data_IF_064719057432
#
_entry.id   IF_064719057432
#
_cell.length_a   1.000
_cell.length_b   1.000
_cell.length_c   1.000
_cell.angle_alpha   90.00
_cell.angle_beta   90.00
_cell.angle_gamma   90.00
#
_symmetry.space_group_name_H-M   'P 1'
#
loop_
_entity.id
_entity.type
_entity.pdbx_description
1 polymer ?
#
# COMPACT_ATOMS: atom_id res chain seq x y z
N UNK A 1 -9.65 16.36 -61.58
CA UNK A 1 -9.97 15.13 -62.62
C UNK A 1 -10.56 14.10 -62.16
N UNK A 2 -11.81 14.50 -62.04
CA UNK A 2 -12.56 13.03 -62.42
C UNK A 2 -13.01 11.65 -61.47
N UNK A 3 -13.54 11.35 -60.47
CA UNK A 3 -15.75 11.32 -60.91
C UNK A 3 -15.26 10.12 -61.26
N UNK A 4 -16.43 8.97 -60.51
CA UNK A 4 -17.89 9.05 -60.75
C UNK A 4 -18.03 7.56 -59.97
N UNK A 5 -18.83 7.71 -58.61
CA UNK A 5 -20.41 7.44 -59.02
C UNK A 5 -20.64 6.16 -59.39
N UNK A 6 -21.88 5.61 -58.51
CA UNK A 6 -22.61 4.74 -58.50
C UNK A 6 -23.34 3.45 -58.30
N UNK A 7 -23.94 2.82 -57.71
CA UNK A 7 -25.32 3.23 -57.57
C UNK A 7 -25.65 1.63 -56.41
N UNK A 8 -26.24 2.01 -55.65
CA UNK A 8 -27.87 1.55 -54.61
C UNK A 8 -28.53 0.15 -55.78
N UNK A 9 -28.92 -0.77 -54.78
CA UNK A 9 -30.23 -1.67 -55.27
C UNK A 9 -31.36 -1.67 -53.99
N UNK A 10 -32.10 -1.80 -53.82
CA UNK A 10 -33.08 -1.89 -52.94
C UNK A 10 -33.55 -3.34 -52.67
N UNK A 11 -34.29 -3.61 -52.08
CA UNK A 11 -35.29 -4.77 -52.47
C UNK A 11 -35.47 -5.58 -50.70
N UNK A 12 -36.61 -4.99 -50.48
CA UNK A 12 -37.79 -5.68 -49.66
C UNK A 12 -39.15 -6.30 -50.60
N UNK A 13 -39.85 -6.93 -50.38
CA UNK A 13 -40.11 -6.92 -48.94
C UNK A 13 -40.75 -9.02 -48.24
N UNK A 14 -41.52 -8.80 -47.30
CA UNK A 14 -42.45 -9.89 -47.04
C UNK A 14 -42.06 -11.26 -47.19
N UNK A 15 -41.76 -11.81 -45.70
CA UNK A 15 -43.33 -13.04 -45.46
C UNK A 15 -43.10 -13.05 -44.18
N UNK A 16 -44.97 -12.69 -43.84
CA UNK A 16 -45.57 -13.28 -42.67
C UNK A 16 -45.74 -14.90 -42.20
N UNK A 17 -45.65 -14.82 -40.91
CA UNK A 17 -45.98 -16.30 -40.84
C UNK A 17 -46.70 -15.73 -38.98
N UNK A 18 -47.65 -15.52 -38.85
CA UNK A 18 -48.35 -15.90 -37.65
C UNK A 18 -48.83 -16.77 -37.19
N UNK A 19 -48.22 -17.56 -35.70
CA UNK A 19 -48.47 -18.43 -34.98
C UNK A 19 -49.37 -18.06 -33.50
N UNK A 20 -50.72 -18.70 -33.73
CA UNK A 20 -51.55 -18.34 -32.83
C UNK A 20 -51.03 -18.49 -31.17
N UNK A 21 -51.92 -17.42 -30.22
CA UNK A 21 -52.28 -17.24 -29.06
C UNK A 21 -52.97 -18.75 -28.54
N UNK A 22 -52.19 -19.38 -27.30
CA UNK A 22 -53.32 -20.35 -26.53
C UNK A 22 -53.57 -19.82 -25.32
N UNK A 23 -54.50 -18.69 -25.04
CA UNK A 23 -55.01 -18.75 -23.52
C UNK A 23 -56.15 -19.89 -23.32
N UNK A 24 -55.99 -20.49 -22.50
CA UNK A 24 -56.97 -21.37 -21.69
C UNK A 24 -56.88 -20.71 -20.10
N UNK A 25 -58.12 -20.26 -19.59
CA UNK A 25 -59.34 -20.52 -19.31
C UNK A 25 -59.47 -21.05 -17.74
N UNK A 26 -59.56 -20.11 -16.81
CA UNK A 26 -60.12 -20.47 -15.62
C UNK A 26 -61.30 -21.08 -15.69
N UNK A 27 -61.39 -22.20 -14.59
CA UNK A 27 -62.61 -22.20 -14.01
C UNK A 27 -62.06 -23.86 -12.62
N UNK A 28 -62.57 -23.61 -11.81
CA UNK A 28 -63.89 -23.79 -10.95
C UNK A 28 -63.18 -25.20 -10.12
N UNK A 29 -63.18 -25.31 -9.44
CA UNK A 29 -63.79 -26.91 -7.94
C UNK A 29 -64.12 -25.88 -6.48
N UNK A 30 -65.16 -25.83 -6.44
CA UNK A 30 -65.58 -25.12 -5.19
C UNK A 30 -66.09 -26.19 -4.27
N UNK A 31 -65.52 -26.44 -3.20
CA UNK A 31 -66.42 -26.80 -1.74
C UNK A 31 -66.46 -28.54 -1.31
N UNK A 32 -65.79 -28.91 0.02
CA UNK A 32 -67.17 -28.57 1.37
C UNK A 32 -65.59 -29.09 2.32
N UNK A 33 -65.74 -28.39 3.26
CA UNK A 33 -66.21 -27.99 4.85
C UNK A 33 -65.81 -28.95 5.62
N UNK A 34 -65.44 -28.48 7.01
CA UNK A 34 -65.37 -28.82 8.02
C UNK A 34 -64.07 -29.05 8.95
N UNK A 35 -63.94 -28.52 10.25
CA UNK A 35 -63.23 -28.21 10.94
C UNK A 35 -62.74 -26.80 11.23
N UNK A 36 -62.91 -26.14 12.46
CA UNK A 36 -62.34 -24.92 12.92
C UNK A 36 -61.25 -25.42 14.02
N UNK A 37 -60.23 -24.77 13.52
CA UNK A 37 -58.59 -25.24 14.78
C UNK A 37 -58.05 -23.97 14.59
N UNK A 38 -58.16 -22.99 15.61
CA UNK A 38 -57.58 -21.31 15.47
C UNK A 38 -56.17 -21.24 15.81
N UNK A 39 -55.35 -22.03 15.11
CA UNK A 39 -53.82 -21.92 15.01
C UNK A 39 -53.73 -20.48 14.52
N UNK A 40 -53.11 -19.57 15.51
CA UNK A 40 -52.16 -18.24 14.89
C UNK A 40 -51.97 -18.49 14.36
N UNK A 41 -51.80 -17.89 12.79
CA UNK A 41 -50.56 -17.48 12.05
C UNK A 41 -50.01 -16.40 12.68
N UNK A 42 -48.46 -16.69 13.20
CA UNK A 42 -47.79 -15.31 13.72
C UNK A 42 -47.04 -15.50 11.62
N UNK A 43 -47.72 -14.70 11.20
CA UNK A 43 -46.99 -14.26 9.87
C UNK A 43 -45.42 -14.01 10.32
N UNK A 44 -44.45 -15.06 9.88
CA UNK A 44 -43.25 -14.72 9.85
C UNK A 44 -43.17 -13.33 8.58
N UNK A 45 -43.35 -12.03 9.41
CA UNK A 45 -42.94 -11.18 8.14
C UNK A 45 -41.55 -10.88 8.27
N UNK A 46 -41.13 -11.03 6.97
CA UNK A 46 -40.00 -11.14 6.64
C UNK A 46 -38.91 -9.94 7.65
N UNK A 47 -38.70 -9.89 8.19
CA UNK A 47 -37.49 -8.73 8.69
C UNK A 47 -36.55 -8.60 7.46
N UNK A 48 -36.95 -7.34 6.66
CA UNK A 48 -35.99 -7.10 6.21
C UNK A 48 -34.87 -6.44 6.69
N UNK A 49 -34.25 -7.28 6.72
CA UNK A 49 -32.85 -6.40 7.70
C UNK A 49 -32.43 -5.21 7.45
N UNK A 50 -32.58 -4.10 7.99
CA UNK A 50 -31.80 -2.73 7.16
C UNK A 50 -30.56 -3.22 7.57
N UNK A 51 -30.23 -2.83 5.86
CA UNK A 51 -28.74 -2.69 5.73
C UNK A 51 -28.15 -1.74 6.93
N UNK A 52 -27.41 -2.50 7.64
CA UNK A 52 -26.26 -1.64 8.63
C UNK A 52 -26.03 -0.28 7.96
N UNK A 53 -25.82 0.78 8.29
CA UNK A 53 -25.13 1.56 7.96
C UNK A 53 -23.67 1.91 7.56
N UNK A 54 -23.45 2.27 6.24
CA UNK A 54 -22.05 1.99 6.27
C UNK A 54 -21.20 2.67 7.07
N UNK A 55 -20.01 2.37 7.11
CA UNK A 55 -18.98 2.63 8.13
C UNK A 55 -17.67 3.49 6.86
N UNK A 56 -17.81 4.50 7.08
CA UNK A 56 -16.88 5.88 6.43
C UNK A 56 -14.99 5.44 6.57
N UNK A 57 -14.21 5.23 6.08
CA UNK A 57 -12.41 5.37 6.16
C UNK A 57 -12.84 6.05 4.97
N UNK A 58 -11.81 6.92 5.40
CA UNK A 58 -10.72 7.76 4.75
C UNK A 58 -9.50 6.88 3.79
N UNK A 59 -8.91 7.53 2.92
CA UNK A 59 -7.60 7.37 2.16
C UNK A 59 -7.02 8.61 1.05
N UNK A 60 -5.62 8.78 1.97
CA UNK A 60 -5.13 9.86 1.71
C UNK A 60 -3.89 9.36 0.69
N UNK A 61 -3.71 9.51 -0.45
CA UNK A 61 -2.44 9.33 -1.43
C UNK A 61 -2.42 10.09 -2.88
N UNK A 62 -1.34 10.17 -2.88
CA UNK A 62 -1.26 11.28 -4.18
C UNK A 62 -1.26 10.42 -5.74
N UNK A 63 -2.17 10.83 -6.04
CA UNK A 63 -2.99 10.12 -7.44
C UNK A 63 -2.32 11.02 -8.36
N UNK A 64 -1.92 12.81 -8.20
CA UNK A 64 -1.31 13.14 -9.04
C UNK A 64 -0.09 13.74 -8.52
N UNK A 65 0.46 14.24 -9.35
CA UNK A 65 2.32 14.55 -8.66
C UNK A 65 3.43 13.63 -9.47
N UNK A 66 4.42 14.15 -8.69
CA UNK A 66 5.58 12.99 -8.76
C UNK A 66 5.41 11.88 -8.10
N UNK A 67 4.16 11.59 -7.71
CA UNK A 67 4.50 10.17 -7.01
C UNK A 67 2.92 9.29 -7.15
N UNK A 68 2.53 10.36 -7.95
CA UNK A 68 1.26 9.65 -8.80
C UNK A 68 1.21 7.75 -9.08
N UNK A 69 2.90 7.66 -9.62
CA UNK A 69 3.11 6.26 -9.91
C UNK A 69 2.44 4.81 -8.57
N UNK A 70 3.21 5.83 -7.90
CA UNK A 70 2.88 4.99 -6.48
C UNK A 70 1.50 4.92 -5.82
N UNK A 71 0.67 6.07 -5.73
CA UNK A 71 -0.67 6.53 -5.66
C UNK A 71 -1.24 5.69 -5.98
N UNK A 72 -1.43 5.73 -7.38
CA UNK A 72 -2.42 5.16 -7.80
C UNK A 72 -2.85 3.58 -7.56
N UNK A 73 -1.47 3.14 -7.55
CA UNK A 73 -1.34 1.54 -7.29
C UNK A 73 -1.61 1.37 -5.78
N UNK A 74 -1.58 1.88 -4.94
CA UNK A 74 -1.88 2.34 -3.38
C UNK A 74 -3.63 1.97 -3.36
N UNK A 75 -4.21 2.85 -4.15
CA UNK A 75 -5.38 3.18 -4.21
C UNK A 75 -6.22 2.11 -4.57
N UNK A 76 -5.78 1.38 -5.63
CA UNK A 76 -5.75 0.11 -6.21
C UNK A 76 -6.01 -0.88 -5.03
N UNK A 77 -5.21 -1.32 -4.35
CA UNK A 77 -4.87 -2.20 -3.11
C UNK A 77 -5.89 -1.29 -2.42
N UNK A 78 -6.43 -0.28 -2.09
CA UNK A 78 -6.96 0.50 -1.13
C UNK A 78 -8.70 -0.47 -1.63
N UNK A 79 -8.90 -0.05 -2.51
CA UNK A 79 -9.55 -0.57 -3.46
C UNK A 79 -10.34 -2.48 -2.97
N UNK A 80 -9.59 -2.55 -3.11
CA UNK A 80 -9.30 -4.61 -3.15
C UNK A 80 -9.29 -4.79 -1.94
N UNK A 81 -9.13 -3.98 -0.78
CA UNK A 81 -8.92 -4.67 0.53
C UNK A 81 -10.28 -4.05 1.11
N UNK A 82 -10.99 -3.41 0.45
CA UNK A 82 -12.47 -2.98 1.25
C UNK A 82 -13.61 -3.61 0.65
N UNK A 83 -12.87 -4.42 -0.63
CA UNK A 83 -13.98 -5.30 -1.31
C UNK A 83 -14.20 -6.67 -0.82
N UNK A 84 -12.98 -7.16 -0.14
CA UNK A 84 -12.80 -8.38 0.57
C UNK A 84 -12.88 -8.34 1.98
N UNK A 85 -13.11 -6.98 2.62
CA UNK A 85 -13.48 -7.11 3.57
C UNK A 85 -15.03 -7.06 3.57
N UNK A 86 -16.10 -6.35 2.57
CA UNK A 86 -17.04 -6.09 2.69
C UNK A 86 -17.88 -7.83 1.78
N UNK A 87 -16.73 -8.42 0.98
CA UNK A 87 -17.38 -9.61 0.58
C UNK A 87 -17.47 -10.74 1.57
N UNK A 88 -16.62 -10.80 2.72
CA UNK A 88 -16.43 -11.22 4.00
C UNK A 88 -17.57 -10.97 5.02
N UNK A 89 -18.42 -10.33 4.55
CA UNK A 89 -20.09 -10.07 5.31
C UNK A 89 -19.85 -8.79 6.19
N UNK A 90 -18.36 -7.58 5.93
CA UNK A 90 -18.76 -6.39 5.98
C UNK A 90 -17.85 -6.52 7.94
N UNK A 91 -18.51 -5.49 8.84
CA UNK A 91 -18.25 -5.25 9.76
C UNK A 91 -19.31 -5.87 10.97
N UNK A 92 -18.95 -7.32 11.96
CA UNK A 92 -20.17 -8.19 12.32
C UNK A 92 -20.53 -7.59 13.21
N UNK A 93 -19.99 -6.87 14.04
CA UNK A 93 -20.15 -6.41 15.22
C UNK A 93 -21.06 -5.23 15.29
N UNK A 94 -21.24 -4.79 13.70
CA UNK A 94 -22.00 -3.38 13.23
C UNK A 94 -23.22 -4.03 12.38
N UNK A 95 -23.64 -5.36 12.67
CA UNK A 95 -24.81 -5.41 11.83
C UNK A 95 -24.37 -6.46 10.51
N UNK A 96 -22.86 -6.23 10.08
CA UNK A 96 -22.60 -6.54 8.94
C UNK A 96 -22.42 -5.21 8.15
N UNK A 97 -22.36 -3.99 8.75
CA UNK A 97 -22.05 -2.57 8.08
C UNK A 97 -20.62 -2.91 7.03
N UNK A 98 -20.76 -2.42 5.91
CA UNK A 98 -19.85 -2.04 5.08
C UNK A 98 -19.29 -1.52 5.25
N UNK A 99 -17.51 -1.54 4.77
CA UNK A 99 -16.72 -0.43 4.31
C UNK A 99 -17.06 0.69 3.63
N UNK A 100 -17.11 1.97 3.36
CA UNK A 100 -17.14 2.98 2.54
C UNK A 100 -16.12 3.77 2.85
N UNK A 101 -14.94 3.27 1.36
CA UNK A 101 -13.69 3.89 1.21
C UNK A 101 -14.15 6.10 0.69
N UNK A 102 -13.60 6.41 0.95
CA UNK A 102 -13.60 7.64 0.71
C UNK A 102 -12.23 8.39 0.30
N UNK A 103 -11.99 8.53 -0.65
CA UNK A 103 -10.72 8.57 -1.38
C UNK A 103 -9.83 10.14 -1.63
N UNK A 104 -8.53 11.01 -1.23
CA UNK A 104 -8.02 11.89 -1.34
C UNK A 104 -7.56 12.00 -1.93
N UNK A 105 -7.12 12.67 -3.36
CA UNK A 105 -5.59 13.34 -3.75
C UNK A 105 -4.99 14.26 -3.24
N UNK A 106 -3.77 13.97 -2.58
CA UNK A 106 -2.91 14.57 -1.94
C UNK A 106 -1.89 15.46 -2.78
N UNK A 107 -2.41 15.04 -4.34
CA UNK A 107 -1.09 15.75 -5.37
C UNK A 107 0.25 15.74 -5.02
N UNK A 108 0.56 15.26 -4.54
CA UNK A 108 2.32 15.00 -4.01
C UNK A 108 3.06 16.51 -3.44
N UNK A 109 1.68 17.09 -2.60
CA UNK A 109 2.14 18.42 -1.95
C UNK A 109 1.08 18.75 -0.22
N UNK A 110 2.25 19.20 0.15
CA UNK A 110 2.09 19.25 1.98
C UNK A 110 1.12 19.59 1.92
N UNK A 111 0.89 20.90 1.48
CA UNK A 111 0.16 21.95 1.92
C UNK A 111 -1.25 21.44 1.45
N UNK A 112 -1.73 21.01 0.38
CA UNK A 112 -3.04 20.18 -0.50
C UNK A 112 -3.10 18.96 0.53
N UNK A 113 -2.03 18.32 1.03
CA UNK A 113 -2.02 17.19 2.17
C UNK A 113 -2.77 17.70 3.25
N UNK A 114 -2.61 19.43 4.08
CA UNK A 114 -3.11 19.58 4.94
C UNK A 114 -4.46 20.24 4.66
N UNK A 115 -4.99 20.32 3.93
CA UNK A 115 -6.30 20.89 3.36
C UNK A 115 -7.18 19.91 2.97
N UNK A 116 -6.90 18.36 2.14
CA UNK A 116 -7.17 17.76 1.87
C UNK A 116 -7.65 16.67 2.76
N UNK A 117 -6.51 16.91 3.79
CA UNK A 117 -7.25 16.37 5.07
C UNK A 117 -7.92 16.61 6.45
N UNK A 118 -7.96 18.15 6.21
CA UNK A 118 -9.17 18.47 7.15
C UNK A 118 -10.51 18.53 6.04
N UNK A 119 -10.79 18.98 5.17
CA UNK A 119 -12.21 18.55 4.15
C UNK A 119 -11.96 16.94 4.26
N UNK A 120 -11.31 15.65 4.32
CA UNK A 120 -12.13 15.02 4.39
C UNK A 120 -12.53 14.45 5.39
N UNK A 121 -11.68 14.66 7.00
CA UNK A 121 -12.75 14.68 7.81
C UNK A 121 -14.20 15.71 8.36
N UNK A 122 -13.89 16.82 8.16
CA UNK A 122 -14.88 17.53 8.25
C UNK A 122 -16.55 17.70 7.67
N UNK A 123 -15.98 17.06 6.65
CA UNK A 123 -17.22 16.77 5.57
C UNK A 123 -17.70 15.06 5.79
N UNK A 124 -16.76 14.44 6.51
CA UNK A 124 -17.04 12.46 6.19
C UNK A 124 -17.21 12.30 7.87
N UNK A 125 -18.10 11.61 8.21
CA UNK A 125 -18.47 10.79 9.57
C UNK A 125 -17.06 10.14 9.41
N UNK A 126 -15.62 9.87 9.70
CA UNK A 126 -14.63 8.86 9.40
C UNK A 126 -14.59 8.06 10.65
N UNK A 127 -14.44 6.66 10.75
CA UNK A 127 -13.95 6.25 11.95
C UNK A 127 -12.20 6.30 11.97
N UNK A 128 -11.67 5.98 10.80
CA UNK A 128 -10.30 6.20 11.03
C UNK A 128 -10.10 6.36 9.32
N UNK A 129 -8.51 6.53 9.17
CA UNK A 129 -7.53 7.38 7.78
C UNK A 129 -6.14 6.13 7.59
N UNK A 130 -6.31 5.51 6.40
CA UNK A 130 -5.25 4.72 6.23
C UNK A 130 -4.21 6.06 4.99
N UNK A 131 -3.45 6.05 4.61
CA UNK A 131 -2.68 6.83 4.24
C UNK A 131 -1.39 7.54 5.27
N UNK A 132 -0.55 8.49 4.27
CA UNK A 132 0.16 8.25 2.90
C UNK A 132 0.62 7.49 3.33
N UNK A 133 1.35 7.21 2.31
CA UNK A 133 3.22 6.41 2.40
C UNK A 133 4.19 7.47 2.26
N UNK A 134 4.47 8.60 1.94
CA UNK A 134 5.56 9.72 1.73
C UNK A 134 5.78 9.72 2.92
N UNK A 135 6.87 10.11 3.28
CA UNK A 135 6.84 10.84 5.25
C UNK A 135 6.31 11.93 5.67
N UNK A 136 7.07 12.85 4.34
CA UNK A 136 6.33 13.88 4.43
C UNK A 136 4.89 14.79 4.26
N UNK A 137 4.40 13.81 3.56
CA UNK A 137 2.89 14.18 3.41
C UNK A 137 2.22 13.28 4.80
N UNK A 138 2.58 12.40 5.36
CA UNK A 138 2.07 11.73 6.39
C UNK A 138 2.56 12.52 8.03
N UNK A 139 3.44 13.08 7.90
CA UNK A 139 3.98 14.17 8.97
C UNK A 139 2.35 15.36 8.84
N UNK A 140 2.25 15.67 7.38
CA UNK A 140 1.02 16.63 7.74
C UNK A 140 -0.27 16.52 8.39
N UNK A 141 -0.34 14.66 7.08
CA UNK A 141 -2.06 14.46 7.81
C UNK A 141 -2.40 13.83 9.06
N UNK A 142 -0.81 13.53 9.53
CA UNK A 142 -0.80 12.83 11.47
C UNK A 142 -1.43 13.92 12.05
N UNK A 143 -0.55 14.93 12.12
CA UNK A 143 -0.74 16.72 12.40
C UNK A 143 -2.45 16.90 12.83
N UNK A 144 -2.86 16.45 11.46
CA UNK A 144 -4.76 16.98 11.55
C UNK A 144 -4.82 15.98 11.85
N UNK A 145 -5.01 14.79 11.84
CA UNK A 145 -5.43 13.64 12.65
C UNK A 145 -5.45 13.86 13.99
N UNK A 146 -4.49 14.19 14.63
CA UNK A 146 -4.27 14.00 15.92
C UNK A 146 -5.08 15.45 16.74
N UNK A 147 -5.24 16.41 16.13
CA UNK A 147 -5.62 17.73 16.24
C UNK A 147 -7.38 17.03 16.39
N UNK A 148 -7.76 16.38 15.58
CA UNK A 148 -9.65 15.88 15.10
C UNK A 148 -9.50 14.68 15.49
N UNK A 149 -9.10 14.23 16.54
CA UNK A 149 -9.31 13.09 16.81
C UNK A 149 -9.60 11.71 16.32
N UNK A 150 -9.21 11.82 14.79
CA UNK A 150 -9.20 10.54 14.17
C UNK A 150 -8.01 9.86 13.80
N UNK A 151 -8.35 8.54 13.94
CA UNK A 151 -7.00 7.52 14.00
C UNK A 151 -6.41 7.37 12.81
N UNK A 152 -4.89 7.89 12.59
CA UNK A 152 -4.75 7.24 11.17
C UNK A 152 -3.61 5.96 11.00
N UNK A 153 -3.76 4.99 10.32
CA UNK A 153 -2.79 4.24 10.00
C UNK A 153 -1.94 4.46 9.01
N UNK A 154 -0.79 4.05 8.96
CA UNK A 154 0.34 4.38 7.84
C UNK A 154 1.43 3.31 7.62
N UNK A 155 1.87 3.39 6.42
CA UNK A 155 3.14 2.41 6.11
C UNK A 155 4.39 3.42 5.77
N UNK A 156 4.29 5.33 5.94
CA UNK A 156 5.54 5.78 6.18
C UNK A 156 6.13 5.05 6.91
N UNK A 157 7.51 5.43 6.64
CA UNK A 157 8.93 4.78 7.67
C UNK A 157 9.63 6.19 8.66
N UNK A 158 9.33 7.32 8.71
CA UNK A 158 10.22 8.16 9.61
C UNK A 158 9.79 7.76 11.02
N UNK A 159 10.96 8.50 11.74
CA UNK A 159 11.04 7.93 12.92
C UNK A 159 10.39 9.25 14.04
N UNK A 160 9.85 10.02 12.82
CA UNK A 160 9.21 11.23 13.45
C UNK A 160 7.66 11.29 14.12
N UNK A 161 7.02 10.33 12.97
CA UNK A 161 5.55 10.56 12.96
C UNK A 161 5.20 10.36 14.24
N UNK A 162 5.49 8.99 15.18
CA UNK A 162 4.24 9.11 16.04
C UNK A 162 5.36 10.03 17.65
N UNK A 163 6.05 10.99 17.38
CA UNK A 163 6.18 11.75 18.68
C UNK A 163 5.14 12.99 18.85
N UNK A 164 4.97 12.57 20.22
CA UNK A 164 3.80 13.31 21.05
C UNK A 164 2.53 13.30 19.89
N UNK A 165 2.36 12.18 19.31
CA UNK A 165 0.97 11.74 18.99
C UNK A 165 0.50 10.32 18.95
N UNK A 166 -0.99 10.29 19.40
CA UNK A 166 -1.13 9.57 19.93
C UNK A 166 -2.59 9.01 19.07
N UNK A 167 -3.20 9.26 17.99
CA UNK A 167 -3.62 8.93 16.87
C UNK A 167 -3.33 8.41 15.52
N UNK A 168 -1.90 8.51 15.59
CA UNK A 168 -0.65 7.88 14.64
C UNK A 168 -0.09 5.86 14.94
N UNK A 169 -0.88 5.33 14.34
CA UNK A 169 -0.21 4.15 14.34
C UNK A 169 1.03 3.48 12.94
N UNK A 170 1.74 3.42 13.27
CA UNK A 170 2.82 2.75 12.34
C UNK A 170 2.84 1.60 12.65
N UNK A 171 2.23 0.23 11.75
CA UNK A 171 2.13 -1.09 11.79
C UNK A 171 3.92 -1.56 11.25
N UNK A 172 4.51 -1.44 10.57
CA UNK A 172 5.81 -1.51 9.68
C UNK A 172 7.02 -0.66 10.19
N UNK A 173 8.37 -1.22 9.67
CA UNK A 173 9.44 -0.62 9.70
C UNK A 173 9.45 0.43 9.42
N UNK A 174 10.45 0.95 9.95
CA UNK A 174 10.88 2.50 10.43
C UNK A 174 12.35 2.71 9.72
N UNK A 175 12.40 4.14 9.43
CA UNK A 175 13.86 4.21 9.14
C UNK A 175 15.18 3.88 9.66
N UNK A 176 15.32 4.08 10.75
CA UNK A 176 16.17 3.57 11.55
C UNK A 176 16.23 2.17 11.36
N UNK A 177 15.84 1.10 11.31
CA UNK A 177 15.24 -0.19 11.38
C UNK A 177 15.94 -0.35 9.54
N UNK A 178 15.29 0.39 8.52
CA UNK A 178 16.24 0.17 7.63
C UNK A 178 17.10 0.39 7.30
N UNK A 179 17.59 1.74 7.73
CA UNK A 179 18.85 1.50 8.08
C UNK A 179 20.29 0.89 8.20
N UNK A 180 19.61 -0.16 9.53
CA UNK A 180 20.12 -1.27 10.04
C UNK A 180 20.28 -2.63 9.19
N UNK A 181 19.22 -2.81 8.71
CA UNK A 181 19.19 -3.95 7.94
C UNK A 181 19.95 -3.59 5.97
N UNK A 182 19.77 -2.30 5.99
CA UNK A 182 20.59 -1.85 4.76
C UNK A 182 22.37 -1.89 4.69
N UNK A 183 22.51 -1.51 6.35
CA UNK A 183 24.00 -1.99 6.44
C UNK A 183 24.42 -3.29 6.90
N UNK A 184 23.26 -4.13 7.47
CA UNK A 184 23.82 -5.27 7.47
C UNK A 184 23.56 -6.11 6.33
N UNK A 185 22.99 -5.64 5.06
CA UNK A 185 23.01 -6.49 3.61
C UNK A 185 24.39 -6.07 2.84
N UNK A 186 24.91 -4.79 3.06
CA UNK A 186 26.18 -4.41 2.63
C UNK A 186 27.80 -5.56 3.15
N UNK A 187 27.19 -6.28 4.42
CA UNK A 187 28.01 -7.05 4.97
C UNK A 187 28.09 -7.99 3.93
N UNK A 188 27.03 -8.41 3.65
CA UNK A 188 26.65 -9.97 2.52
C UNK A 188 27.66 -9.94 1.32
N UNK A 189 27.98 -8.56 0.95
CA UNK A 189 28.71 -8.61 -0.18
C UNK A 189 29.30 -8.14 -0.50
N UNK A 190 29.77 -7.23 0.44
CA UNK A 190 31.54 -7.23 0.52
C UNK A 190 32.23 -7.20 2.54
N UNK A 191 33.33 -7.48 2.35
CA UNK A 191 33.95 -8.06 3.80
C UNK A 191 34.26 -6.23 4.32
N UNK A 192 34.40 -5.89 3.36
CA UNK A 192 34.65 -4.19 4.21
C UNK A 192 34.07 -2.80 3.50
N UNK A 193 32.45 -3.09 3.49
CA UNK A 193 31.93 -1.70 3.21
C UNK A 193 32.10 -0.74 3.29
N UNK A 194 32.66 0.06 1.66
CA UNK A 194 32.76 1.11 2.23
C UNK A 194 31.53 2.27 1.23
N UNK A 195 30.59 2.63 2.26
CA UNK A 195 29.90 3.06 1.57
C UNK A 195 29.59 4.76 0.99
N UNK A 196 29.11 4.96 0.37
CA UNK A 196 28.65 6.55 -0.46
C UNK A 196 27.01 6.03 0.05
N UNK A 197 26.87 7.41 0.67
CA UNK A 197 25.03 7.33 0.76
C UNK A 197 24.94 8.76 0.09
N UNK A 198 24.19 8.52 -0.79
CA UNK A 198 23.24 9.40 -1.51
C UNK A 198 21.70 9.91 -1.11
N UNK A 199 20.79 10.81 -0.90
CA UNK A 199 19.73 10.84 -0.71
C UNK A 199 18.67 12.19 -0.40
N UNK A 200 17.82 11.80 -1.13
CA UNK A 200 16.83 13.41 -1.05
C UNK A 200 16.14 13.87 0.24
N UNK A 201 16.92 15.04 0.00
CA UNK A 201 16.51 16.36 0.99
C UNK A 201 14.75 16.49 1.44
N UNK A 202 14.12 15.49 1.79
CA UNK A 202 12.85 14.60 2.56
C UNK A 202 12.68 14.31 3.54
N UNK A 203 11.71 14.37 4.30
CA UNK A 203 11.89 13.51 5.47
C UNK A 203 11.95 12.20 5.95
N UNK A 204 11.21 11.53 4.48
CA UNK A 204 12.23 10.32 4.35
C UNK A 204 13.75 9.58 3.71
N UNK A 205 13.91 10.69 3.02
CA UNK A 205 15.40 10.50 2.82
C UNK A 205 16.46 11.34 3.80
N UNK A 206 16.52 12.01 4.66
CA UNK A 206 16.45 12.39 5.95
C UNK A 206 16.95 11.50 7.08
N UNK A 207 15.29 10.86 7.25
CA UNK A 207 15.48 9.78 8.47
C UNK A 207 16.06 8.82 8.10
N UNK A 208 16.01 8.24 7.13
CA UNK A 208 17.03 7.09 6.71
C UNK A 208 18.32 6.82 6.70
N UNK A 209 18.73 8.13 6.28
CA UNK A 209 20.17 8.57 5.83
C UNK A 209 20.92 8.63 7.37
N UNK A 210 20.25 9.70 8.14
CA UNK A 210 20.68 9.50 9.44
C UNK A 210 20.67 8.71 10.47
N UNK A 211 20.17 7.38 10.63
CA UNK A 211 20.06 6.31 11.39
C UNK A 211 21.23 5.73 9.67
N UNK A 212 21.53 5.42 9.06
CA UNK A 212 22.54 5.19 8.29
C UNK A 212 23.91 5.50 9.05
N UNK A 213 24.19 7.05 8.87
CA UNK A 213 25.46 7.40 9.65
C UNK A 213 25.26 7.20 11.01
N UNK A 214 24.22 7.52 11.92
CA UNK A 214 24.52 6.92 13.34
C UNK A 214 24.88 5.53 13.32
N UNK A 215 24.28 4.60 12.87
CA UNK A 215 24.51 3.02 13.09
C UNK A 215 25.72 1.90 12.42
N UNK A 216 26.37 3.19 11.36
CA UNK A 216 27.18 2.55 10.53
C UNK A 216 28.74 2.39 11.25
N UNK A 217 28.98 3.02 11.93
CA UNK A 217 30.29 2.76 12.88
C UNK A 217 29.33 1.24 14.27
N UNK A 218 28.63 1.21 14.40
CA UNK A 218 28.34 -0.30 15.36
C UNK A 218 28.15 -1.49 14.69
N UNK A 219 27.74 -0.87 13.46
CA UNK A 219 28.17 -2.35 12.47
C UNK A 219 28.95 -2.43 11.28
N UNK A 220 30.45 -1.83 11.83
CA UNK A 220 31.26 -1.86 10.82
C UNK A 220 31.31 -1.65 9.65
N UNK A 221 30.56 -0.35 9.24
CA UNK A 221 30.78 -0.08 8.46
C UNK A 221 30.94 1.56 7.74
N UNK A 222 31.79 2.01 6.91
CA UNK A 222 32.77 3.01 6.76
C UNK A 222 31.53 3.86 5.93
N UNK A 223 31.50 4.97 6.05
CA UNK A 223 30.73 6.13 5.36
C UNK A 223 31.84 6.96 4.58
N UNK A 224 31.84 6.76 3.75
CA UNK A 224 32.67 7.73 2.93
C UNK A 224 32.57 8.90 2.05
N UNK A 225 31.18 8.69 1.83
CA UNK A 225 30.76 10.25 1.28
C UNK A 225 29.12 10.25 1.89
N UNK A 226 28.27 11.09 2.34
CA UNK A 226 26.83 11.58 2.91
C UNK A 226 26.58 12.86 2.39
N UNK A 227 25.76 12.65 1.39
CA UNK A 227 25.42 13.42 0.53
C UNK A 227 23.79 14.08 -0.02
N UNK A 228 23.30 14.79 0.35
CA UNK A 228 21.73 15.47 0.25
C UNK A 228 21.72 15.75 -1.36
N UNK A 229 20.63 15.56 -1.81
CA UNK A 229 20.03 16.05 -3.33
C UNK A 229 18.29 16.21 -3.30
N UNK A 230 18.67 17.50 -4.14
CA UNK A 230 16.69 17.76 -4.35
C UNK A 230 16.44 16.71 -4.95
N UNK A 231 15.23 16.65 -4.29
CA UNK A 231 14.37 15.61 -5.14
C UNK A 231 13.88 16.12 -6.41
N UNK A 232 13.95 15.47 -7.95
CA UNK A 232 12.99 16.31 -9.47
C UNK A 232 14.29 16.71 -10.13
N UNK A 233 15.76 16.15 -9.60
CA UNK A 233 17.21 16.42 -10.69
C UNK A 233 16.91 15.74 -11.85
N UNK A 234 17.77 16.56 -12.98
CA UNK A 234 17.63 16.06 -14.45
C UNK A 234 18.68 15.10 -14.84
N UNK A 235 19.56 15.48 -13.84
CA UNK A 235 20.94 15.27 -14.28
C UNK A 235 21.35 14.27 -13.04
N UNK A 236 22.17 13.25 -13.08
CA UNK A 236 22.84 12.61 -11.81
C UNK A 236 24.31 12.76 -12.06
N UNK A 237 25.13 12.94 -13.41
CA UNK A 237 26.01 12.66 -13.27
C UNK A 237 27.14 13.57 -12.24
N UNK A 238 26.80 15.00 -11.78
CA UNK A 238 28.08 15.42 -10.83
C UNK A 238 27.57 14.52 -9.35
N UNK A 239 26.58 14.14 -9.02
CA UNK A 239 26.46 13.32 -7.88
C UNK A 239 26.95 12.22 -8.15
N UNK A 240 27.23 11.55 -9.49
CA UNK A 240 27.56 9.90 -9.57
C UNK A 240 29.14 10.12 -9.48
N UNK A 241 29.23 11.34 -10.10
CA UNK A 241 30.89 11.13 -10.34
C UNK A 241 31.46 11.74 -8.60
N UNK A 242 30.71 12.36 -8.51
CA UNK A 242 31.19 12.63 -6.44
C UNK A 242 31.56 10.92 -5.98
N UNK A 243 30.31 10.41 -6.03
CA UNK A 243 30.30 9.05 -5.76
C UNK A 243 31.68 7.86 -6.35
N UNK A 244 32.07 8.27 -7.19
CA UNK A 244 33.00 7.68 -7.88
C UNK A 244 34.58 8.20 -7.40
N UNK A 245 34.07 9.55 -7.01
CA UNK A 245 35.54 9.90 -6.35
C UNK A 245 35.67 9.46 -4.88
N UNK A 246 34.92 8.84 -4.73
CA UNK A 246 35.02 8.85 -2.99
C UNK A 246 35.61 7.18 -2.84
N UNK A 247 35.67 6.77 -3.79
CA UNK A 247 36.05 5.41 -3.31
C UNK A 247 36.06 4.22 -2.45
N UNK A 248 34.07 5.28 -2.99
CA UNK A 248 33.29 3.80 -2.02
C UNK A 248 33.15 2.49 -3.00
N UNK A 249 33.32 1.19 -2.74
CA UNK A 249 32.39 -0.09 -3.35
C UNK A 249 30.78 0.26 -2.91
N UNK A 250 29.97 0.46 -2.44
CA UNK A 250 28.69 0.23 -2.09
C UNK A 250 28.20 1.70 -2.47
N UNK A 251 27.12 2.03 -2.99
CA UNK A 251 25.95 2.95 -3.37
C UNK A 251 24.48 2.62 -2.62
N UNK A 252 24.42 3.80 -1.11
CA UNK A 252 22.98 3.61 -0.58
C UNK A 252 22.57 5.01 -1.48
N UNK A 253 20.77 3.97 -1.99
CA UNK A 253 20.43 5.37 -2.61
C UNK A 253 19.11 5.70 -1.76
N UNK A 254 18.98 6.27 -1.37
CA UNK A 254 17.61 6.53 -0.68
C UNK A 254 16.41 8.07 -1.13
N UNK A 255 16.10 7.04 -1.89
CA UNK A 255 15.16 8.27 -3.40
C UNK A 255 13.99 7.08 -3.57
N UNK A 256 12.88 7.96 -4.21
CA UNK A 256 11.62 7.95 -4.92
C UNK A 256 11.94 7.84 -6.42
N UNK A 257 11.23 6.89 -6.86
CA UNK A 257 11.25 6.36 -8.55
C UNK A 257 12.33 7.20 -9.66
N UNK A 258 11.45 8.08 -9.74
CA UNK A 258 12.20 8.93 -10.61
C UNK A 258 13.54 8.93 -11.06
N UNK A 259 13.99 9.87 -9.46
CA UNK A 259 15.41 9.94 -9.24
C UNK A 259 15.96 8.73 -9.20
N UNK A 260 15.70 7.57 -8.04
CA UNK A 260 16.42 6.62 -8.76
C UNK A 260 16.66 5.62 -9.66
N UNK A 261 15.70 5.68 -10.90
CA UNK A 261 16.01 5.47 -12.05
C UNK A 261 17.05 6.20 -12.75
N UNK A 262 16.93 7.81 -12.67
CA UNK A 262 18.09 8.55 -13.42
C UNK A 262 19.52 8.29 -12.64
N UNK A 263 19.50 7.91 -11.17
CA UNK A 263 20.82 7.72 -10.64
C UNK A 263 21.10 6.20 -10.97
N UNK A 264 20.39 5.12 -10.82
CA UNK A 264 21.01 3.63 -11.63
C UNK A 264 21.38 4.21 -13.15
N UNK A 265 20.34 4.30 -13.96
CA UNK A 265 21.12 4.64 -14.99
C UNK A 265 21.93 5.37 -15.91
N UNK A 266 22.46 6.62 -14.57
CA UNK A 266 23.85 7.11 -14.47
C UNK A 266 24.86 6.63 -14.18
N UNK A 267 24.92 5.68 -12.95
CA UNK A 267 25.92 4.50 -12.86
C UNK A 267 26.11 4.08 -13.69
N UNK A 268 25.38 3.18 -14.75
CA UNK A 268 25.79 2.12 -15.53
C UNK A 268 26.54 3.32 -16.89
N UNK A 269 26.22 4.15 -16.79
CA UNK A 269 26.51 5.11 -18.23
C UNK A 269 27.69 5.75 -17.68
N UNK A 270 28.50 5.99 -16.79
CA UNK A 270 29.81 6.55 -16.55
C UNK A 270 30.65 4.69 -15.91
N UNK A 271 29.89 3.67 -16.14
CA UNK A 271 30.92 3.04 -15.80
C UNK A 271 31.19 2.65 -14.41
N UNK A 272 30.79 2.99 -13.45
CA UNK A 272 30.75 3.20 -12.28
C UNK A 272 30.39 1.65 -11.48
N UNK A 273 31.08 0.74 -10.96
CA UNK A 273 31.15 -0.77 -10.57
C UNK A 273 31.11 -0.86 -9.47
N UNK A 274 29.98 -0.49 -8.28
CA UNK A 274 29.39 -0.57 -6.86
C UNK A 274 28.50 -1.33 -6.73
N UNK A 275 28.37 -2.16 -5.75
CA UNK A 275 27.17 -2.74 -5.28
C UNK A 275 25.86 -1.87 -4.62
N UNK A 276 24.76 -1.57 -5.40
CA UNK A 276 23.58 -0.56 -5.39
C UNK A 276 22.70 -1.23 -4.13
N UNK A 277 22.48 -0.43 -3.06
CA UNK A 277 21.31 -0.39 -2.59
C UNK A 277 20.06 0.41 -2.67
N UNK A 278 19.34 0.31 -3.45
CA UNK A 278 18.34 1.32 -3.29
C UNK A 278 16.91 1.43 -2.61
N UNK A 279 17.45 1.53 -1.29
CA UNK A 279 16.47 1.61 -0.20
C UNK A 279 15.14 0.86 -0.31
N UNK A 280 14.35 1.88 0.09
CA UNK A 280 12.68 1.27 -0.15
C UNK A 280 12.46 2.15 -1.31
N UNK A 281 11.31 3.20 -0.60
CA UNK A 281 10.79 3.99 -1.78
C UNK A 281 10.40 4.01 -3.15
N UNK A 282 10.89 4.49 -3.83
CA UNK A 282 11.40 4.00 -5.72
C UNK A 282 11.78 2.52 -5.77
N UNK A 283 12.24 2.03 -5.11
CA UNK A 283 13.26 0.83 -5.22
C UNK A 283 12.15 -0.28 -5.62
N UNK A 284 11.09 -0.52 -4.66
CA UNK A 284 10.08 -1.69 -4.50
C UNK A 284 9.08 -1.90 -4.86
N UNK A 285 8.93 -0.92 -6.17
CA UNK A 285 7.77 -1.04 -7.36
C UNK A 285 8.03 -1.38 -8.66
N UNK A 286 6.82 -1.86 -9.29
CA UNK A 286 7.19 -2.45 -10.64
C UNK A 286 7.78 -1.38 -11.60
N UNK A 287 7.44 0.03 -11.24
CA UNK A 287 7.29 1.01 -12.43
C UNK A 287 9.18 0.90 -12.48
N UNK A 288 10.16 0.79 -11.07
CA UNK A 288 11.42 0.51 -11.23
C UNK A 288 11.91 -0.61 -12.17
N UNK A 289 11.39 -1.53 -12.45
CA UNK A 289 12.03 -2.58 -13.40
C UNK A 289 11.64 -2.48 -14.46
N UNK A 290 10.29 -1.78 -14.77
CA UNK A 290 9.85 -1.13 -16.12
C UNK A 290 10.72 -0.62 -16.86
N UNK A 291 11.52 0.60 -15.65
CA UNK A 291 11.95 1.69 -16.61
C UNK A 291 13.82 1.46 -16.73
N UNK A 292 13.87 0.54 -15.65
CA UNK A 292 15.51 -0.30 -15.29
C UNK A 292 15.93 -1.49 -16.34
N UNK A 293 14.61 -1.76 -16.64
CA UNK A 293 15.12 -3.24 -17.08
C UNK A 293 15.91 -3.95 -16.58
N UNK A 294 16.83 -4.48 -17.13
CA UNK A 294 18.01 -5.93 -16.74
C UNK A 294 18.94 -5.12 -15.47
N UNK A 295 19.21 -3.86 -15.43
CA UNK A 295 19.84 -2.70 -15.05
C UNK A 295 19.66 -3.22 -13.39
N UNK A 296 18.22 -3.50 -13.19
CA UNK A 296 18.27 -3.48 -12.00
C UNK A 296 18.07 -5.01 -11.48
N UNK A 297 18.57 -6.41 -12.30
CA UNK A 297 18.73 -7.21 -11.79
C UNK A 297 20.12 -7.37 -10.67
N UNK A 298 20.18 -7.90 -9.79
CA UNK A 298 20.29 -8.58 -8.22
C UNK A 298 20.77 -7.20 -7.62
N UNK A 299 20.14 -5.88 -8.21
CA UNK A 299 20.28 -4.84 -6.86
C UNK A 299 19.34 -4.90 -5.68
N UNK A 300 19.64 -4.80 -4.85
CA UNK A 300 19.53 -4.73 -3.57
C UNK A 300 18.79 -3.48 -2.92
N UNK A 301 17.56 -3.97 -1.89
CA UNK A 301 16.93 -2.58 -1.07
C UNK A 301 16.53 -3.79 0.00
N UNK A 302 15.71 -2.22 1.09
CA UNK A 302 14.57 -2.68 1.71
C UNK A 302 13.29 -2.47 1.78
N UNK A 303 12.57 -3.56 2.14
CA UNK A 303 10.95 -3.07 2.63
C UNK A 303 10.55 -3.35 3.65
N UNK A 304 8.90 -2.42 4.17
CA UNK A 304 8.65 -2.78 5.23
C UNK A 304 7.62 -4.19 4.73
N UNK A 305 7.38 -4.43 3.74
CA UNK A 305 6.66 -5.57 3.08
C UNK A 305 6.78 -5.95 1.71
N UNK A 306 6.61 -7.39 1.57
CA UNK A 306 6.74 -7.99 -0.17
C UNK A 306 6.29 -9.08 -0.52
N UNK A 307 5.20 -9.14 -1.21
CA UNK A 307 4.19 -9.97 -1.64
C UNK A 307 4.58 -11.49 -1.57
N UNK A 308 6.29 -11.83 -1.42
CA UNK A 308 6.21 -13.41 -1.20
C UNK A 308 6.61 -13.64 0.38
N UNK A 309 5.98 -13.04 0.95
CA UNK A 309 6.55 -12.98 3.09
C UNK A 309 5.12 -14.25 3.29
N UNK A 310 4.06 -14.15 2.82
CA UNK A 310 3.34 -15.29 3.19
C UNK A 310 2.45 -16.14 2.23
N UNK A 311 1.61 -17.00 2.48
CA UNK A 311 0.88 -17.02 1.79
C UNK A 311 -0.52 -16.37 1.60
N UNK A 312 -1.08 -15.65 2.76
CA UNK A 312 -1.74 -14.31 2.44
C UNK A 312 -1.48 -13.13 1.52
N UNK A 313 -0.14 -13.23 1.48
CA UNK A 313 0.46 -12.07 1.04
C UNK A 313 0.33 -12.74 -0.23
N UNK A 314 1.08 -13.55 -1.16
CA UNK A 314 0.69 -14.46 -2.13
C UNK A 314 -0.52 -14.36 -2.89
N UNK A 315 -1.81 -14.90 -2.46
CA UNK A 315 -3.17 -14.48 -2.58
C UNK A 315 -3.54 -13.02 -2.99
N UNK A 316 -3.45 -12.48 -2.16
CA UNK A 316 -3.62 -11.24 -2.43
C UNK A 316 -2.80 -10.28 -3.69
N UNK A 317 -1.42 -10.96 -3.47
CA UNK A 317 -0.65 -10.58 -5.03
C UNK A 317 -1.50 -11.00 -6.24
N UNK A 318 -1.94 -11.96 -5.81
CA UNK A 318 -2.37 -12.74 -7.37
C UNK A 318 -3.45 -12.16 -8.04
N UNK A 319 -4.32 -11.68 -6.98
CA UNK A 319 -5.81 -11.10 -7.26
C UNK A 319 -5.56 -9.58 -7.26
N UNK A 320 -4.45 -8.84 -7.09
CA UNK A 320 -3.71 -7.32 -7.19
C UNK A 320 -3.42 -7.66 -8.55
N UNK A 321 -2.95 -8.52 -8.94
CA UNK A 321 -1.67 -8.81 -10.81
C UNK A 321 -2.86 -8.90 -11.49
N UNK A 322 -4.17 -9.89 -11.26
CA UNK A 322 -5.21 -10.14 -12.12
C UNK A 322 -5.64 -8.27 -12.40
N UNK A 323 -5.93 -7.81 -11.85
CA UNK A 323 -6.57 -6.44 -12.01
C UNK A 323 -6.03 -5.52 -12.45
N UNK A 324 -4.41 -5.36 -11.86
CA UNK A 324 -3.98 -3.82 -12.65
C UNK A 324 -2.56 -4.80 -13.47
N UNK A 325 -2.07 -5.79 -13.80
CA UNK A 325 -0.97 -6.13 -13.87
C UNK A 325 0.07 -6.17 -13.36
N UNK A 326 0.19 -5.74 -12.57
CA UNK A 326 1.89 -5.18 -11.60
C UNK A 326 1.62 -6.42 -10.49
N UNK A 327 2.76 -6.79 -9.50
CA UNK A 327 2.96 -7.15 -8.66
C UNK A 327 1.83 -6.18 -7.72
N UNK A 328 1.84 -6.82 -6.66
CA UNK A 328 1.48 -6.08 -4.98
C UNK A 328 2.51 -5.70 -4.09
N UNK A 329 2.92 -4.24 -4.64
CA UNK A 329 4.66 -3.74 -3.66
C UNK A 329 4.31 -3.48 -2.54
N UNK A 330 5.45 -2.78 -2.21
CA UNK A 330 5.44 -2.70 -0.29
C UNK A 330 4.04 -1.81 0.01
N UNK A 331 4.15 -0.79 -0.67
CA UNK A 331 3.29 0.51 -0.24
C UNK A 331 1.47 -0.26 0.05
N UNK A 332 1.72 -1.17 -1.14
CA UNK A 332 0.32 -1.08 -1.67
C UNK A 332 -0.52 -2.58 -0.64
N UNK A 333 0.91 -3.68 -0.54
CA UNK A 333 0.00 -4.50 0.06
C UNK A 333 0.26 -4.48 1.81
N UNK A 334 1.15 -3.53 2.34
CA UNK A 334 1.19 -2.82 3.63
C UNK A 334 -0.42 -2.07 3.68
N UNK A 335 -0.87 -1.62 2.81
CA UNK A 335 -2.15 -0.93 3.16
C UNK A 335 -3.58 -1.91 2.88
N UNK A 336 -3.14 -3.17 2.36
CA UNK A 336 -4.02 -3.85 2.30
C UNK A 336 -4.11 -4.26 4.23
N UNK A 337 -3.01 -4.53 4.71
CA UNK A 337 -3.16 -4.92 6.19
C UNK A 337 -3.30 -4.09 6.77
N UNK A 338 -3.16 -3.16 6.42
CA UNK A 338 -3.96 -1.09 7.43
C UNK A 338 -5.41 -1.77 7.58
N UNK A 339 -5.87 -1.55 5.91
CA UNK A 339 -7.48 -2.04 6.48
C UNK A 339 -8.19 -2.46 7.01
N UNK A 340 -7.30 -4.07 7.02
CA UNK A 340 -7.72 -5.42 7.97
C UNK A 340 -7.55 -4.96 9.13
N UNK A 341 -6.80 -4.03 9.38
CA UNK A 341 -6.50 -3.83 10.79
C UNK A 341 -7.50 -2.76 11.57
N UNK A 342 -7.88 -1.84 10.55
CA UNK A 342 -8.73 -0.82 10.70
C UNK A 342 -10.05 -1.78 10.73
N UNK A 343 -10.52 -2.68 9.94
CA UNK A 343 -11.60 -3.73 10.23
C UNK A 343 -11.65 -4.62 11.54
N UNK A 344 -10.51 -4.91 12.01
CA UNK A 344 -10.43 -5.69 13.35
C UNK A 344 -10.88 -4.59 14.49
N UNK A 345 -9.79 -3.20 13.93
CA UNK A 345 -10.49 -1.87 15.37
C UNK A 345 -12.15 -2.07 15.56
N UNK A 346 -12.45 -2.10 14.18
CA UNK A 346 -13.70 -2.03 14.18
C UNK A 346 -14.75 -2.86 14.80
N UNK A 347 -14.57 -4.41 14.51
CA UNK A 347 -14.94 -5.21 15.30
C UNK A 347 -14.86 -5.11 16.81
N UNK A 348 -13.76 -5.41 17.16
CA UNK A 348 -13.73 -4.98 18.52
C UNK A 348 -14.30 -3.42 19.25
N UNK A 349 -14.14 -2.59 18.67
CA UNK A 349 -14.86 -1.65 19.20
C UNK A 349 -16.43 -1.67 18.98
N UNK A 350 -16.75 -2.41 18.52
CA UNK A 350 -18.58 -2.26 18.46
C UNK A 350 -19.01 -0.91 17.60
N UNK A 351 -18.36 -0.21 17.32
CA UNK A 351 -18.54 1.51 16.93
C UNK A 351 -17.62 1.64 16.01
N UNK A 352 -18.49 3.13 14.80
CA UNK A 352 -17.32 3.37 14.12
C UNK A 352 -17.07 4.90 14.56
N UNK A 353 -17.33 5.03 15.90
CA UNK A 353 -16.67 6.33 16.75
C UNK A 353 -15.21 6.29 16.31
N UNK A 354 -14.77 7.04 16.09
CA UNK A 354 -13.00 7.45 16.00
C UNK A 354 -12.07 7.17 17.11
N UNK A 355 -12.76 7.23 18.27
CA UNK A 355 -12.12 7.92 20.05
C UNK A 355 -12.17 5.68 19.87
N UNK A 356 -13.02 5.75 19.87
CA UNK A 356 -13.40 3.74 20.40
C UNK A 356 -12.51 3.10 19.38
N UNK A 357 -12.80 3.53 18.40
CA UNK A 357 -11.70 2.92 17.21
C UNK A 357 -10.11 2.72 17.12
N UNK A 358 -9.69 4.17 17.63
CA UNK A 358 -8.46 4.60 18.15
C UNK A 358 -8.09 3.68 19.39
N UNK A 359 -8.94 3.49 20.90
CA UNK A 359 -8.86 2.64 21.37
C UNK A 359 -8.97 1.36 20.90
N UNK A 360 -9.26 0.86 20.31
CA UNK A 360 -9.25 -0.98 19.76
C UNK A 360 -8.09 -0.84 18.91
N UNK A 361 -7.76 -0.19 18.44
CA UNK A 361 -6.04 -0.10 17.49
C UNK A 361 -4.94 0.52 18.48
N UNK A 362 -5.24 0.37 19.30
CA UNK A 362 -4.00 0.71 20.52
C UNK A 362 -3.94 -0.62 20.90
N UNK A 363 -4.77 -1.22 21.15
CA UNK A 363 -4.88 -2.46 21.78
C UNK A 363 -4.90 -3.72 20.68
N UNK A 364 -4.58 -3.40 19.75
CA UNK A 364 -4.51 -4.47 18.35
C UNK A 364 -2.78 -5.53 18.99
N UNK A 365 -3.67 -7.03 18.75
CA UNK A 365 -2.56 -7.72 18.82
C UNK A 365 -3.06 -9.21 17.88
N UNK A 366 -2.34 -9.11 16.71
CA UNK A 366 -2.94 -10.20 15.84
C UNK A 366 -1.48 -10.84 15.05
N UNK A 367 -2.19 -12.18 15.22
CA UNK A 367 -0.73 -12.84 14.37
C UNK A 367 -1.51 -14.15 13.20
N UNK A 368 -2.33 -13.52 13.16
CA UNK A 368 -2.87 -14.76 11.89
C UNK A 368 -4.10 -13.49 10.92
N UNK A 369 -4.21 -13.60 9.74
CA UNK A 369 -4.89 -13.25 8.95
C UNK A 369 -4.16 -12.21 8.56
N UNK A 370 -5.21 -11.39 7.04
CA UNK A 370 -4.70 -10.32 6.53
C UNK A 370 -4.23 -8.88 7.49
N UNK A 371 -4.57 -8.89 8.69
CA UNK A 371 -4.28 -7.68 9.84
C UNK A 371 -2.75 -7.90 10.31
N UNK A 372 -2.27 -9.22 10.58
CA UNK A 372 -0.68 -9.94 10.74
C UNK A 372 -0.28 -10.00 9.45
N UNK A 373 -0.47 -9.30 8.24
CA UNK A 373 0.28 -9.43 7.31
C UNK A 373 1.21 -8.28 7.18
N UNK A 374 2.29 -8.48 8.10
CA UNK A 374 3.66 -7.81 8.45
C UNK A 374 4.67 -8.86 8.90
N UNK A 375 6.00 -8.53 8.23
CA UNK A 375 7.11 -8.96 8.67
C UNK A 375 7.04 -10.00 9.69
N UNK A 376 7.45 -11.47 9.84
CA UNK A 376 7.27 -11.91 11.43
C UNK A 376 5.82 -12.40 11.78
N UNK A 377 4.66 -11.95 10.74
CA UNK A 377 3.31 -12.55 11.19
C UNK A 377 3.06 -11.66 11.65
N UNK A 378 3.10 -10.79 12.97
CA UNK A 378 2.49 -10.28 14.28
C UNK A 378 2.42 -8.73 13.78
N UNK A 379 1.22 -8.45 14.45
CA UNK A 379 1.89 -6.73 14.69
C UNK A 379 0.83 -6.76 16.25
N UNK A 380 1.31 -5.91 16.76
CA UNK A 380 1.22 -5.73 18.18
C UNK A 380 1.57 -3.78 18.73
N UNK A 381 0.75 -2.96 18.63
CA UNK A 381 1.08 -1.67 19.39
C UNK A 381 1.69 -0.97 20.30
N UNK A 382 2.70 -0.89 20.29
CA UNK A 382 3.58 0.18 21.95
C UNK A 382 2.38 0.95 22.26
N UNK A 383 2.82 1.60 23.40
CA UNK A 383 2.24 2.90 23.51
C UNK A 383 2.44 3.70 23.05
N UNK A 384 3.31 3.84 22.19
CA UNK A 384 3.47 5.35 20.94
C UNK A 384 2.75 4.89 19.91
N UNK A 385 2.41 3.98 19.76
CA UNK A 385 1.62 3.58 18.30
C UNK A 385 2.32 2.70 17.33
N UNK A 386 3.49 2.46 17.63
CA UNK A 386 4.18 1.54 16.55
C UNK A 386 4.01 -0.11 17.17
N UNK A 387 4.17 -0.80 16.20
CA UNK A 387 4.46 -2.19 15.88
C UNK A 387 5.68 -2.69 16.94
N UNK A 388 5.20 -3.03 17.70
CA UNK A 388 6.45 -3.89 18.87
C UNK A 388 7.69 -4.71 17.90
N UNK A 389 6.61 -5.72 16.64
CA UNK A 389 7.65 -6.70 16.12
C UNK A 389 7.82 -6.36 14.65
N UNK A 390 7.40 -4.52 14.25
CA UNK A 390 8.13 -4.33 13.53
C UNK A 390 9.26 -4.31 12.77
N UNK A 391 9.93 -4.70 11.55
CA UNK A 391 10.74 -5.19 10.78
C UNK A 391 11.03 -5.06 9.50
N UNK A 392 12.23 -4.47 9.12
CA UNK A 392 12.27 -4.54 7.42
C UNK A 392 12.62 -5.84 6.58
N UNK A 393 12.15 -6.33 5.73
CA UNK A 393 12.87 -7.22 4.68
C UNK A 393 13.85 -6.79 4.03
N UNK A 394 14.99 -7.12 3.92
CA UNK A 394 15.98 -7.42 2.87
C UNK A 394 15.42 -7.83 1.20
N UNK A 395 15.27 -6.74 0.52
CA UNK A 395 14.79 -7.65 -1.02
C UNK A 395 16.20 -7.11 -2.04
N UNK A 396 15.20 -8.25 -3.15
CA UNK A 396 16.57 -8.47 -4.11
C UNK A 396 15.78 -8.48 -5.90
N UNK A 397 15.85 -7.97 -6.80
CA UNK A 397 15.58 -7.70 -7.89
C UNK A 397 16.19 -8.86 -8.53
N UNK A 398 15.24 -10.36 -8.50
CA UNK A 398 15.67 -11.34 -9.41
C UNK A 398 14.91 -11.68 -10.67
N UNK A 399 14.91 -12.21 -11.48
CA UNK A 399 14.82 -12.88 -12.75
C UNK A 399 13.07 -11.30 -13.07
N UNK A 400 13.30 -10.37 -12.80
CA UNK A 400 12.45 -9.24 -12.92
C UNK A 400 11.18 -9.09 -11.91
N UNK A 401 11.44 -9.67 -10.94
CA UNK A 401 10.29 -9.88 -9.84
C UNK A 401 10.91 -9.73 -8.62
N UNK A 402 10.47 -9.08 -6.99
CA UNK A 402 11.50 -8.46 -6.17
C UNK A 402 11.47 -10.03 -5.02
N UNK A 403 12.57 -10.11 -4.95
CA UNK A 403 12.52 -11.60 -3.86
C UNK A 403 12.83 -11.60 -2.70
N UNK A 404 12.30 -12.00 -1.31
CA UNK A 404 12.82 -11.35 -0.12
C UNK A 404 14.35 -12.65 0.25
N UNK A 405 15.28 -11.57 0.68
CA UNK A 405 16.54 -12.43 0.60
C UNK A 405 17.02 -11.94 2.20
N UNK A 406 16.53 -11.51 2.90
CA UNK A 406 16.94 -11.15 4.26
C UNK A 406 15.87 -10.48 5.03
N UNK A 407 15.71 -10.47 6.69
CA UNK A 407 16.72 -11.71 7.47
C UNK A 407 16.39 -13.10 7.24
N UNK A 408 17.34 -14.06 8.04
CA UNK A 408 16.85 -15.34 7.48
C UNK A 408 15.34 -15.99 7.80
N UNK A 409 15.00 -15.50 9.13
CA UNK A 409 13.36 -15.85 9.11
C UNK A 409 12.38 -15.49 7.99
N UNK A 410 12.60 -14.87 7.23
CA UNK A 410 11.69 -14.04 6.41
C UNK A 410 12.12 -14.15 5.08
N UNK A 411 13.40 -14.73 4.60
CA UNK A 411 14.04 -15.17 3.23
C UNK A 411 13.36 -16.02 2.94
N UNK A 412 12.67 -16.10 1.23
CA UNK A 412 12.52 -16.83 0.32
C UNK A 412 13.39 -17.11 -0.84
N UNK A 413 14.04 -16.04 -1.24
CA UNK A 413 15.05 -16.80 -2.04
C UNK A 413 16.44 -16.30 -2.12
N UNK A 414 17.23 -16.92 -1.86
CA UNK A 414 19.12 -16.91 -2.21
C UNK A 414 19.70 -15.63 -2.36
N UNK A 415 20.42 -14.66 -1.27
CA UNK A 415 20.73 -13.69 -1.79
C UNK A 415 22.17 -13.67 -3.07
N UNK A 416 21.60 -13.25 -4.51
CA UNK A 416 22.63 -13.75 -5.44
C UNK A 416 23.55 -12.87 -5.17
N UNK A 417 24.94 -13.05 -5.37
CA UNK A 417 25.90 -12.37 -5.64
C UNK A 417 26.42 -11.62 -6.80
N UNK A 418 25.89 -10.36 -7.13
CA UNK A 418 26.64 -9.90 -8.23
C UNK A 418 27.78 -9.05 -8.37
#
# INVERSE_FOLDING_TARGET
MTRDRRQSVFGNPSDTGQIQSKRQSRRKFLIKAGGAVAAGAFGAVPLRGWAADPVNIGALYPTTGGMAQIGVGCVAAAKLAVEMVNEAGGIKSLGGARLNLILSDVQSDTTVTRTETDRLITENKLSAIHGCFASALTLIASEVCERAKVPIITGSSSDQLNKGRTYTFTPFARASQFAKAQLQMAKLVADKPKVAVIFENTAFGTSTSNGLKELAPAEGVEIVMFEPYSAGFTDASPLINKVKASGANALFSVSYLNDLILIVRTVKQVGLNVAINGGSGGFVIPDFYKNVGKLAEGLQGVAHWNHDMSDDAQKVNAEYKKRTGDFLFEYAGGLVAQTFMIADALERAGSADPQKVRAALSALDVSSGYAAMAPGGKVKFGPDGKNIFGHPVGVQWQNGDLASVFPDEDKRAPLLKT
#
